data_IF_769530023684
#
_entry.id   IF_769530023684
#
_cell.length_a   1.000
_cell.length_b   1.000
_cell.length_c   1.000
_cell.angle_alpha   90.00
_cell.angle_beta   90.00
_cell.angle_gamma   90.00
#
_symmetry.space_group_name_H-M   'P 1'
#
loop_
_entity.id
_entity.type
_entity.pdbx_description
1 polymer ?
#
# COMPACT_ATOMS: atom_id res chain seq x y z
N UNK A 1 -1.70 8.05 14.83
CA UNK A 1 -2.73 8.42 15.85
C UNK A 1 -4.32 7.91 16.22
N UNK A 2 -4.47 8.10 16.65
CA UNK A 2 -6.00 7.23 17.51
C UNK A 2 -6.91 8.01 17.29
N UNK A 3 -8.07 7.78 16.53
CA UNK A 3 -9.07 8.68 17.22
C UNK A 3 -9.34 8.38 18.59
N UNK A 4 -9.88 9.71 19.20
CA UNK A 4 -10.74 9.74 20.69
C UNK A 4 -11.47 8.90 20.43
N UNK A 5 -11.24 7.83 21.51
CA UNK A 5 -12.33 6.76 22.08
C UNK A 5 -12.00 5.43 21.44
N UNK A 6 -10.85 5.29 20.52
CA UNK A 6 -10.45 3.95 20.20
C UNK A 6 -9.47 3.25 21.02
N UNK A 7 -9.59 2.43 21.80
CA UNK A 7 -8.26 1.86 22.24
C UNK A 7 -7.19 1.52 21.05
N UNK A 8 -6.05 1.17 21.55
CA UNK A 8 -4.86 0.78 20.77
C UNK A 8 -5.14 -0.69 20.72
N UNK A 9 -5.00 -1.78 19.40
CA UNK A 9 -4.74 -3.27 19.84
C UNK A 9 -3.88 -3.79 20.66
N UNK A 10 -3.85 -4.84 21.58
CA UNK A 10 -2.60 -4.55 22.62
C UNK A 10 -1.54 -5.36 21.71
N UNK A 11 -0.39 -5.02 21.77
CA UNK A 11 0.56 -5.30 21.11
C UNK A 11 0.81 -6.59 20.74
N UNK A 12 1.03 -7.17 19.66
CA UNK A 12 1.27 -8.71 19.07
C UNK A 12 2.52 -9.34 20.50
N UNK A 13 2.39 -10.60 20.90
CA UNK A 13 3.26 -10.75 21.45
C UNK A 13 4.69 -10.79 20.93
N UNK A 14 5.79 -10.48 21.50
CA UNK A 14 7.52 -10.31 21.19
C UNK A 14 7.44 -11.85 20.83
N UNK A 15 7.72 -11.87 19.45
CA UNK A 15 8.64 -13.26 19.22
C UNK A 15 10.03 -13.42 19.70
N UNK A 16 9.98 -14.22 20.55
CA UNK A 16 11.61 -14.36 21.16
C UNK A 16 12.24 -14.87 20.10
N UNK A 17 13.28 -14.11 19.60
CA UNK A 17 14.77 -14.44 19.03
C UNK A 17 14.53 -15.22 17.89
N UNK A 18 15.87 -15.19 16.64
CA UNK A 18 15.66 -15.86 15.87
C UNK A 18 15.66 -17.71 15.75
N UNK A 19 15.23 -18.53 15.78
CA UNK A 19 15.22 -20.16 15.94
C UNK A 19 16.55 -20.64 15.04
N UNK A 20 17.62 -20.10 15.72
CA UNK A 20 19.00 -20.63 15.31
C UNK A 20 19.25 -22.39 16.44
N UNK A 21 19.60 -22.82 15.62
CA UNK A 21 20.22 -23.86 16.55
C UNK A 21 21.33 -23.92 17.27
N UNK A 22 20.96 -24.57 18.49
CA UNK A 22 21.95 -24.12 19.73
C UNK A 22 23.38 -25.28 19.57
N UNK A 23 24.69 -24.22 19.58
CA UNK A 23 25.40 -24.87 19.53
C UNK A 23 26.72 -25.19 20.83
N UNK A 24 26.12 -26.00 21.65
CA UNK A 24 26.76 -25.92 22.85
C UNK A 24 28.42 -26.25 22.86
N UNK A 25 28.62 -27.15 22.06
CA UNK A 25 30.35 -27.51 22.20
C UNK A 25 30.50 -28.16 20.65
N UNK A 26 31.45 -27.08 19.95
CA UNK A 26 31.74 -27.90 18.50
C UNK A 26 33.67 -28.03 18.43
N UNK A 27 33.68 -29.02 17.82
CA UNK A 27 35.13 -29.76 17.65
C UNK A 27 35.85 -29.43 15.75
N UNK A 28 35.89 -28.64 15.84
CA UNK A 28 36.70 -28.40 14.34
C UNK A 28 37.66 -29.49 14.07
N UNK A 29 37.85 -29.75 13.36
CA UNK A 29 39.05 -30.86 12.49
C UNK A 29 39.72 -31.05 11.54
N UNK A 30 40.55 -30.73 11.20
CA UNK A 30 41.42 -30.82 9.72
C UNK A 30 40.85 -31.68 8.59
N UNK A 31 40.25 -31.17 7.55
CA UNK A 31 39.81 -31.60 6.53
C UNK A 31 38.21 -32.04 6.87
N UNK A 32 37.73 -30.85 7.53
CA UNK A 32 36.16 -31.22 8.03
C UNK A 32 35.56 -30.66 6.42
N UNK A 33 34.64 -31.07 6.45
CA UNK A 33 33.61 -31.07 5.13
C UNK A 33 32.99 -29.56 5.14
N UNK A 34 32.79 -28.41 4.44
CA UNK A 34 32.30 -27.41 4.70
C UNK A 34 30.67 -26.90 5.53
N UNK A 35 31.27 -26.41 6.83
CA UNK A 35 29.77 -26.42 7.22
C UNK A 35 28.93 -24.96 6.32
N UNK A 36 27.44 -25.33 6.68
CA UNK A 36 26.58 -24.33 5.92
C UNK A 36 25.35 -24.29 6.90
N UNK A 37 25.64 -24.44 8.17
CA UNK A 37 24.75 -24.65 9.34
C UNK A 37 24.32 -23.07 9.59
N UNK A 38 22.94 -22.55 9.34
CA UNK A 38 21.95 -21.25 9.68
C UNK A 38 22.28 -20.52 8.43
N UNK A 39 22.41 -20.86 7.23
CA UNK A 39 22.94 -20.41 6.11
C UNK A 39 21.87 -19.87 5.39
N UNK A 40 20.35 -21.00 5.89
CA UNK A 40 18.94 -20.18 5.24
C UNK A 40 18.25 -19.29 6.32
N UNK A 41 19.14 -19.21 7.79
CA UNK A 41 17.67 -18.73 9.05
C UNK A 41 17.93 -17.56 8.44
N UNK A 42 18.62 -16.63 7.33
CA UNK A 42 18.52 -15.12 7.15
C UNK A 42 17.93 -14.71 6.05
N UNK A 43 17.36 -14.23 5.33
CA UNK A 43 17.15 -13.34 4.32
C UNK A 43 18.09 -12.63 3.65
N UNK A 44 18.91 -12.88 2.72
CA UNK A 44 19.85 -11.71 2.04
C UNK A 44 18.87 -10.63 1.78
N UNK A 45 19.57 -9.77 1.77
CA UNK A 45 18.99 -8.39 1.46
C UNK A 45 19.57 -8.23 -0.39
N UNK A 46 18.95 -7.74 -1.08
CA UNK A 46 19.28 -7.26 -2.56
C UNK A 46 20.17 -6.23 -2.70
N UNK A 47 21.07 -5.96 -3.12
CA UNK A 47 22.06 -4.54 -3.22
C UNK A 47 21.49 -4.18 -4.27
N UNK A 48 21.82 -2.58 -4.33
CA UNK A 48 21.38 -1.67 -5.44
C UNK A 48 22.58 -1.34 -6.30
N UNK A 49 21.45 -1.29 -7.67
CA UNK A 49 22.54 -1.62 -8.92
C UNK A 49 23.13 0.42 -8.99
N UNK A 50 22.86 0.85 -8.32
CA UNK A 50 23.27 2.42 -8.62
C UNK A 50 24.36 2.73 -7.13
N UNK A 51 24.05 1.86 -6.09
CA UNK A 51 25.29 1.95 -4.71
C UNK A 51 25.66 0.99 -3.96
N UNK A 52 26.86 1.14 -3.73
CA UNK A 52 27.40 0.02 -2.78
C UNK A 52 27.32 0.42 -1.12
N UNK A 53 26.24 0.85 -1.14
CA UNK A 53 25.47 1.24 0.81
C UNK A 53 24.50 1.00 0.83
N UNK A 54 23.61 0.87 -0.64
CA UNK A 54 22.04 0.50 -0.33
C UNK A 54 21.52 -0.55 -0.69
N UNK A 55 20.42 -1.30 -0.10
CA UNK A 55 19.98 -2.31 -0.12
C UNK A 55 18.48 -1.95 -0.30
N UNK A 56 17.99 -3.47 -1.07
CA UNK A 56 16.40 -3.55 -0.90
C UNK A 56 16.38 -3.82 0.34
N UNK A 57 15.07 -3.95 0.77
CA UNK A 57 14.44 -4.61 2.06
C UNK A 57 13.37 -5.59 1.01
N UNK A 58 13.37 -6.98 0.91
CA UNK A 58 12.67 -7.75 -0.11
C UNK A 58 10.78 -7.98 0.83
N UNK A 59 9.99 -8.51 0.16
CA UNK A 59 8.75 -7.95 0.93
C UNK A 59 8.90 -9.44 1.85
N UNK A 60 7.89 -9.33 2.44
CA UNK A 60 7.49 -10.26 3.93
C UNK A 60 7.40 -11.54 2.89
N UNK A 61 7.93 -12.50 3.67
CA UNK A 61 7.62 -13.70 3.14
C UNK A 61 6.28 -14.86 3.01
N UNK A 62 5.55 -14.77 2.02
CA UNK A 62 4.09 -15.47 1.53
C UNK A 62 3.63 -13.91 1.36
N UNK A 63 4.18 -12.46 0.95
CA UNK A 63 3.32 -11.76 0.43
C UNK A 63 3.97 -11.17 -0.83
N UNK A 64 3.46 -10.32 -2.03
CA UNK A 64 3.14 -9.89 -3.18
C UNK A 64 2.78 -8.79 -3.01
N UNK A 65 3.17 -7.43 -4.04
CA UNK A 65 2.98 -5.88 -3.87
C UNK A 65 2.02 -6.16 -3.78
N UNK A 66 0.92 -6.63 -4.12
CA UNK A 66 -0.95 -6.38 -4.04
C UNK A 66 -1.38 -7.17 -2.57
N UNK A 67 -0.54 -7.76 -1.38
CA UNK A 67 -1.06 -8.31 -0.76
C UNK A 67 -1.46 -7.71 0.51
N UNK A 68 -2.26 -7.61 1.44
CA UNK A 68 -3.37 -6.86 1.94
C UNK A 68 -2.21 -6.46 3.40
N UNK A 69 -1.28 -7.86 4.04
CA UNK A 69 -0.64 -7.60 5.06
C UNK A 69 0.36 -6.39 4.95
N UNK A 70 0.57 -5.93 3.57
CA UNK A 70 1.45 -4.75 3.61
C UNK A 70 0.74 -3.18 4.08
N UNK A 71 -0.21 -3.12 4.17
CA UNK A 71 -1.06 -2.34 5.14
C UNK A 71 -0.51 -2.41 7.00
N UNK A 72 -0.04 -3.19 7.26
CA UNK A 72 0.34 -3.47 8.35
C UNK A 72 2.07 -3.06 8.77
N UNK A 73 2.53 -2.77 10.44
CA UNK A 73 3.74 -2.65 10.38
C UNK A 73 4.74 -3.89 10.85
N UNK A 74 6.18 -4.09 10.22
CA UNK A 74 6.82 -5.19 10.14
C UNK A 74 8.22 -4.62 11.52
N UNK A 75 8.66 -5.78 11.77
CA UNK A 75 9.76 -5.56 12.95
C UNK A 75 10.37 -6.20 12.31
N UNK A 76 11.84 -6.22 11.88
CA UNK A 76 12.99 -6.76 11.10
C UNK A 76 14.06 -6.94 12.33
N UNK A 77 14.53 -7.94 12.04
CA UNK A 77 15.71 -8.34 12.58
C UNK A 77 17.09 -8.08 11.17
N UNK A 78 18.25 -7.63 11.47
CA UNK A 78 19.03 -7.15 10.43
C UNK A 78 20.05 -7.50 11.23
N UNK A 79 21.13 -8.02 10.40
CA UNK A 79 22.25 -9.04 10.97
C UNK A 79 23.53 -8.72 9.83
N UNK A 80 24.22 -8.40 10.31
CA UNK A 80 25.74 -8.71 9.33
C UNK A 80 26.00 -10.00 9.18
N UNK A 81 26.04 -10.34 7.96
CA UNK A 81 26.81 -11.97 7.72
C UNK A 81 27.87 -11.81 6.41
N UNK A 82 28.37 -13.17 6.66
CA UNK A 82 29.29 -13.36 5.73
C UNK A 82 28.53 -14.15 4.65
N UNK A 83 28.63 -13.80 3.77
CA UNK A 83 28.11 -14.85 2.63
C UNK A 83 28.57 -15.20 1.58
N UNK A 84 30.42 -15.10 1.55
CA UNK A 84 30.91 -15.81 0.20
C UNK A 84 32.50 -15.34 0.57
N UNK A 85 33.36 -16.44 1.00
CA UNK A 85 34.53 -16.76 0.61
C UNK A 85 35.45 -17.58 -0.62
N UNK A 86 36.40 -17.12 -1.36
CA UNK A 86 36.91 -17.26 -2.77
C UNK A 86 37.14 -18.69 -3.26
N UNK A 87 37.14 -18.72 -4.38
CA UNK A 87 36.71 -20.39 -4.73
C UNK A 87 37.84 -21.54 -3.97
N UNK A 88 39.05 -21.11 -3.80
CA UNK A 88 39.59 -21.39 -3.41
C UNK A 88 40.03 -21.88 -1.66
N UNK A 89 38.92 -20.69 -1.18
CA UNK A 89 38.46 -21.23 0.37
C UNK A 89 37.11 -20.94 0.57
N UNK A 90 36.45 -21.65 0.31
CA UNK A 90 34.70 -21.56 0.43
C UNK A 90 34.24 -21.49 1.90
N UNK A 91 33.77 -20.50 1.78
CA UNK A 91 33.10 -19.64 3.44
C UNK A 91 32.53 -20.71 4.45
N UNK A 92 33.51 -20.80 5.17
CA UNK A 92 33.14 -21.89 6.65
C UNK A 92 32.69 -21.14 7.95
N UNK A 93 31.20 -21.25 8.33
CA UNK A 93 31.19 -20.65 8.99
C UNK A 93 29.83 -21.68 9.65
N UNK A 94 29.44 -21.51 10.77
CA UNK A 94 28.66 -21.96 12.00
C UNK A 94 27.42 -21.00 12.19
N UNK A 95 25.76 -22.14 12.86
CA UNK A 95 24.85 -21.26 12.63
C UNK A 95 24.74 -19.60 13.78
N UNK A 96 25.47 -20.06 14.56
CA UNK A 96 26.02 -18.92 15.45
C UNK A 96 26.71 -17.61 15.37
N UNK A 97 28.02 -18.67 14.49
CA UNK A 97 28.87 -17.80 14.19
C UNK A 97 28.80 -16.69 12.39
N UNK A 98 27.78 -17.15 12.18
CA UNK A 98 27.35 -16.83 10.28
C UNK A 98 26.95 -15.09 10.93
N UNK A 99 26.03 -15.04 11.92
CA UNK A 99 25.33 -13.50 11.90
C UNK A 99 26.10 -13.05 13.14
N UNK A 100 26.38 -11.42 13.03
CA UNK A 100 26.57 -10.76 14.12
C UNK A 100 25.28 -10.40 15.28
N UNK A 101 25.70 -9.34 15.44
CA UNK A 101 24.63 -8.92 16.78
C UNK A 101 23.56 -8.15 16.13
N UNK A 102 22.35 -8.75 16.63
CA UNK A 102 20.93 -8.00 16.11
C UNK A 102 21.13 -6.35 16.36
N UNK A 103 20.47 -5.85 14.76
CA UNK A 103 19.69 -4.59 14.88
C UNK A 103 18.36 -5.09 14.43
N UNK A 104 17.72 -4.80 15.71
CA UNK A 104 16.17 -4.60 15.68
C UNK A 104 15.38 -3.48 15.10
N UNK A 105 14.88 -3.63 13.66
CA UNK A 105 13.82 -1.99 13.37
C UNK A 105 12.77 -2.29 13.22
N UNK A 106 11.98 -1.74 14.31
CA UNK A 106 10.23 -1.54 14.15
C UNK A 106 9.44 -1.10 13.53
N UNK A 107 8.39 -1.45 13.72
CA UNK A 107 7.76 -0.09 12.78
C UNK A 107 8.17 -0.23 11.17
N UNK A 108 8.27 -1.26 10.53
CA UNK A 108 8.57 -0.83 9.18
C UNK A 108 7.29 -1.01 8.31
N UNK A 109 7.21 0.31 7.73
CA UNK A 109 6.45 -0.05 6.30
C UNK A 109 6.35 -0.20 5.36
N UNK A 110 6.00 -1.27 4.62
CA UNK A 110 6.41 -1.36 3.36
C UNK A 110 5.31 -0.55 2.51
N UNK A 111 5.53 -0.25 1.06
CA UNK A 111 4.44 0.17 -0.11
C UNK A 111 2.97 -0.05 0.30
N UNK A 112 2.20 0.67 0.03
CA UNK A 112 0.72 0.23 0.16
C UNK A 112 0.61 -0.49 -1.04
N UNK A 113 -0.42 -1.43 -0.83
CA UNK A 113 -0.72 -1.91 -2.18
C UNK A 113 -1.24 -0.63 -2.86
N UNK A 114 -2.13 -1.05 -3.84
CA UNK A 114 -2.07 -0.24 -4.93
C UNK A 114 -3.81 -0.09 -4.54
N UNK A 115 -3.93 1.03 -4.87
CA UNK A 115 -5.68 1.29 -4.67
C UNK A 115 -6.70 0.92 -6.63
N UNK A 116 -7.28 0.59 -6.20
CA UNK A 116 -7.88 -0.28 -7.17
C UNK A 116 -9.35 1.03 -7.47
N UNK A 117 -9.41 1.21 -8.21
CA UNK A 117 -10.12 2.30 -8.95
C UNK A 117 -11.31 1.84 -9.84
N UNK A 118 -12.50 1.40 -10.20
CA UNK A 118 -13.58 0.99 -10.69
C UNK A 118 -14.06 2.07 -11.02
N UNK A 119 -14.71 2.00 -12.58
CA UNK A 119 -14.80 3.61 -13.04
C UNK A 119 -16.17 2.94 -13.84
N UNK A 120 -17.48 2.72 -13.82
CA UNK A 120 -18.53 2.23 -14.50
C UNK A 120 -19.27 3.57 -15.17
N UNK A 121 -18.85 3.54 -16.72
CA UNK A 121 -20.26 3.93 -17.24
C UNK A 121 -21.41 3.14 -17.19
N UNK A 122 -22.67 4.31 -16.46
CA UNK A 122 -24.13 3.65 -16.81
C UNK A 122 -24.79 3.87 -18.13
N UNK A 123 -25.53 3.43 -18.83
CA UNK A 123 -26.15 3.43 -19.95
C UNK A 123 -26.62 5.01 -19.99
N UNK A 124 -27.52 6.03 -18.41
CA UNK A 124 -27.84 6.96 -18.97
C UNK A 124 -26.32 8.11 -18.56
N UNK A 125 -25.38 7.79 -19.14
CA UNK A 125 -24.28 8.67 -18.86
C UNK A 125 -23.90 8.92 -17.37
N UNK A 126 -24.30 8.45 -16.55
CA UNK A 126 -23.73 8.46 -14.77
C UNK A 126 -22.80 7.71 -15.22
N UNK A 127 -21.97 8.40 -14.00
CA UNK A 127 -20.45 7.78 -13.96
C UNK A 127 -20.45 7.05 -12.31
N UNK A 128 -20.14 5.90 -12.09
CA UNK A 128 -20.36 5.26 -10.79
C UNK A 128 -18.83 4.61 -10.51
N UNK A 129 -18.45 4.75 -9.55
CA UNK A 129 -16.88 4.81 -9.00
C UNK A 129 -17.20 3.80 -7.66
N UNK A 130 -16.53 2.63 -7.96
CA UNK A 130 -15.93 2.12 -6.43
C UNK A 130 -14.80 2.00 -6.13
N UNK A 131 -14.13 2.25 -5.00
CA UNK A 131 -12.99 1.25 -4.33
C UNK A 131 -12.62 0.64 -3.39
N UNK A 132 -12.02 -0.17 -3.17
CA UNK A 132 -11.94 -1.15 -1.52
C UNK A 132 -11.42 -0.05 -0.32
N UNK A 133 -11.37 0.15 0.36
CA UNK A 133 -11.06 0.54 1.60
C UNK A 133 -9.66 -0.52 2.16
N UNK A 134 -8.80 0.43 2.67
CA UNK A 134 -7.29 -0.16 3.11
C UNK A 134 -7.80 -1.18 4.51
N UNK A 135 -7.30 -1.84 3.83
CA UNK A 135 -7.73 -3.42 5.31
C UNK A 135 -6.63 -3.61 5.84
N UNK A 136 -6.32 -3.45 7.40
CA UNK A 136 -5.30 -3.18 8.35
C UNK A 136 -5.10 -4.69 9.05
N UNK A 137 -3.88 -4.96 9.13
CA UNK A 137 -3.77 -6.86 9.46
C UNK A 137 -3.13 -6.68 11.13
N UNK A 138 -3.51 -7.86 12.21
CA UNK A 138 -2.40 -7.59 13.03
C UNK A 138 -2.32 -9.56 13.13
N UNK A 139 -0.80 -9.90 12.69
CA UNK A 139 -0.32 -10.86 12.18
C UNK A 139 -1.58 -11.46 10.84
N UNK A 140 -2.00 -12.28 11.10
CA UNK A 140 -2.78 -13.62 9.92
C UNK A 140 -4.43 -12.63 10.82
N UNK A 141 -4.55 -11.76 11.22
CA UNK A 141 -6.12 -11.20 11.78
C UNK A 141 -6.10 -9.89 11.24
N UNK A 142 -6.89 -10.21 10.35
CA UNK A 142 -7.58 -9.01 9.93
C UNK A 142 -8.47 -8.05 11.27
N UNK A 143 -8.49 -6.50 10.89
CA UNK A 143 -8.31 -5.56 12.30
C UNK A 143 -9.12 -4.28 11.83
N UNK A 144 -10.03 -4.40 10.64
CA UNK A 144 -10.67 -3.46 9.93
C UNK A 144 -11.93 -2.72 10.81
N UNK A 145 -11.49 -1.28 11.45
CA UNK A 145 -13.20 -0.76 12.13
C UNK A 145 -14.55 -0.64 10.70
N UNK A 146 -15.18 -1.25 11.57
CA UNK A 146 -16.87 -0.84 10.67
C UNK A 146 -16.99 0.76 11.73
N UNK A 147 -17.67 1.96 10.95
CA UNK A 147 -16.80 1.92 9.74
C UNK A 147 -15.98 1.81 9.69
N UNK A 148 -14.72 1.88 8.31
CA UNK A 148 -13.32 2.09 8.02
C UNK A 148 -12.97 4.05 8.55
N UNK A 149 -11.68 3.87 9.04
CA UNK A 149 -11.27 5.31 9.42
C UNK A 149 -10.62 5.67 8.58
N UNK A 150 -10.02 4.99 7.78
CA UNK A 150 -9.68 5.88 6.27
C UNK A 150 -10.96 6.57 5.46
N UNK A 151 -10.70 7.53 4.82
CA UNK A 151 -11.19 8.14 3.52
C UNK A 151 -10.97 8.21 2.32
N UNK A 152 -11.68 7.84 1.35
CA UNK A 152 -11.28 7.81 0.20
C UNK A 152 -12.34 9.06 -0.67
N UNK A 153 -11.51 9.69 -1.97
CA UNK A 153 -12.21 10.64 -1.46
C UNK A 153 -11.26 10.52 -3.70
N UNK A 154 -12.55 10.67 -4.04
CA UNK A 154 -12.92 10.84 -5.50
C UNK A 154 -12.66 12.29 -6.09
N UNK A 155 -11.69 12.08 -6.75
CA UNK A 155 -11.27 13.53 -7.63
C UNK A 155 -11.79 13.13 -9.17
N UNK A 156 -13.28 14.20 -9.79
CA UNK A 156 -13.33 14.45 -10.90
C UNK A 156 -12.29 15.08 -12.08
N UNK A 157 -12.06 14.92 -12.53
CA UNK A 157 -10.82 15.33 -13.78
C UNK A 157 -11.23 15.49 -15.37
N UNK A 158 -11.30 16.99 -15.96
CA UNK A 158 -11.47 17.39 -17.36
C UNK A 158 -10.07 16.96 -17.89
N UNK A 159 -10.01 16.52 -19.00
CA UNK A 159 -8.44 16.81 -20.03
C UNK A 159 -8.47 17.62 -20.73
N UNK A 160 -7.76 18.71 -20.33
CA UNK A 160 -7.64 19.54 -21.74
C UNK A 160 -6.51 20.17 -22.27
N UNK A 161 -6.54 20.08 -23.53
CA UNK A 161 -5.46 20.46 -24.04
C UNK A 161 -4.81 21.76 -23.60
N UNK A 162 -3.73 22.06 -22.96
CA UNK A 162 -2.86 23.47 -23.29
C UNK A 162 -2.85 24.27 -24.14
N UNK A 163 -2.68 25.29 -24.34
CA UNK A 163 -2.47 26.21 -25.54
C UNK A 163 -1.59 26.43 -26.00
N UNK A 164 -0.46 25.56 -25.97
CA UNK A 164 0.52 25.12 -27.31
C UNK A 164 0.36 23.88 -27.56
N UNK A 165 -0.47 23.33 -27.33
CA UNK A 165 -1.03 22.10 -28.20
C UNK A 165 -0.21 20.95 -27.80
N UNK A 166 0.72 21.12 -27.34
CA UNK A 166 2.06 19.93 -26.51
C UNK A 166 1.35 18.91 -25.98
N UNK A 167 0.62 18.88 -24.62
CA UNK A 167 0.15 18.38 -23.92
C UNK A 167 -0.99 18.62 -23.21
N UNK A 168 -1.77 17.22 -22.94
CA UNK A 168 -2.95 17.25 -22.04
C UNK A 168 -2.80 17.92 -20.54
N UNK A 169 -3.38 18.72 -19.83
CA UNK A 169 -3.68 18.76 -18.31
C UNK A 169 -5.21 18.80 -17.61
N UNK A 170 -4.98 17.93 -16.33
CA UNK A 170 -5.75 17.24 -15.93
C UNK A 170 -6.27 18.70 -14.57
N UNK A 171 -8.03 18.93 -15.54
CA UNK A 171 -8.18 20.44 -14.06
C UNK A 171 -9.54 19.99 -13.59
N UNK A 172 -9.25 19.67 -11.83
CA UNK A 172 -10.55 19.27 -11.46
C UNK A 172 -11.68 20.02 -11.39
N UNK A 173 -12.80 19.21 -11.67
CA UNK A 173 -14.32 19.79 -12.01
C UNK A 173 -15.20 19.38 -10.94
N UNK A 174 -15.14 18.27 -10.35
CA UNK A 174 -15.69 18.13 -9.17
C UNK A 174 -14.73 17.23 -8.10
N UNK A 175 -15.47 17.16 -6.72
CA UNK A 175 -14.91 16.14 -5.80
C UNK A 175 -15.52 15.69 -4.92
N UNK A 176 -15.86 14.23 -4.80
CA UNK A 176 -16.57 13.61 -3.62
C UNK A 176 -16.11 12.60 -3.08
N UNK A 177 -16.29 12.39 -1.76
CA UNK A 177 -15.92 11.71 -0.50
C UNK A 177 -17.07 10.21 -1.11
N UNK A 178 -16.36 8.92 -1.37
CA UNK A 178 -16.68 7.94 -1.08
C UNK A 178 -17.37 7.25 -0.13
N UNK A 179 -18.58 6.55 -0.42
CA UNK A 179 -19.38 5.94 0.73
C UNK A 179 -19.30 4.56 1.40
N UNK A 180 -18.63 4.34 2.50
CA UNK A 180 -19.06 2.81 2.55
C UNK A 180 -20.17 2.45 2.05
N UNK A 181 -20.25 0.74 1.47
CA UNK A 181 -21.50 0.11 1.25
C UNK A 181 -21.58 -0.45 2.67
N UNK A 182 -23.10 -0.46 3.08
CA UNK A 182 -23.26 -0.77 4.24
C UNK A 182 -23.45 -2.14 4.08
N UNK A 183 -22.68 -3.37 4.58
CA UNK A 183 -22.64 -4.58 4.77
C UNK A 183 -23.74 -4.93 5.59
N UNK A 184 -24.70 -5.47 4.51
CA UNK A 184 -25.74 -6.44 5.48
C UNK A 184 -25.05 -7.49 6.56
N UNK A 185 -25.48 -7.57 7.69
CA UNK A 185 -24.59 -9.02 7.95
C UNK A 185 -25.05 -10.53 7.73
N UNK A 186 -24.43 -10.81 7.07
CA UNK A 186 -24.19 -12.29 6.72
C UNK A 186 -23.26 -12.98 7.30
N UNK A 187 -23.03 -14.14 7.34
CA UNK A 187 -21.74 -15.39 8.58
C UNK A 187 -20.41 -14.90 8.54
N UNK A 188 -20.39 -14.33 6.78
CA UNK A 188 -18.48 -14.10 6.33
C UNK A 188 -18.74 -12.18 5.98
N UNK A 189 -18.25 -11.65 6.98
CA UNK A 189 -17.62 -10.14 6.89
C UNK A 189 -16.65 -10.38 5.24
N UNK A 190 -17.10 -9.79 4.08
CA UNK A 190 -15.97 -9.56 2.95
C UNK A 190 -15.19 -9.39 3.19
N UNK A 191 -13.46 -9.56 2.32
CA UNK A 191 -12.51 -9.67 2.61
C UNK A 191 -12.14 -8.09 2.75
N UNK A 192 -13.02 -7.42 1.98
CA UNK A 192 -12.57 -5.95 1.45
C UNK A 192 -13.94 -5.03 1.77
N UNK A 193 -13.81 -4.00 2.32
CA UNK A 193 -15.22 -3.10 2.83
C UNK A 193 -14.74 -2.29 1.27
N UNK A 194 -15.86 -1.68 0.73
CA UNK A 194 -16.01 -1.09 -0.68
C UNK A 194 -16.67 -0.22 -0.33
N UNK A 195 -16.22 1.10 -1.23
CA UNK A 195 -17.30 2.43 -1.09
C UNK A 195 -17.83 2.53 -2.63
N UNK A 196 -18.58 3.18 -2.68
CA UNK A 196 -19.03 3.94 -3.56
C UNK A 196 -19.71 5.16 -3.36
N UNK A 197 -19.34 5.96 -4.77
CA UNK A 197 -20.11 7.46 -5.67
C UNK A 197 -20.40 6.88 -6.66
N UNK A 198 -21.44 8.28 -7.06
CA UNK A 198 -21.81 8.34 -8.12
C UNK A 198 -22.06 9.75 -8.93
N UNK A 199 -21.38 10.25 -9.98
CA UNK A 199 -22.35 11.32 -11.28
C UNK A 199 -22.97 11.18 -11.46
N UNK A 200 -24.28 11.63 -11.99
CA UNK A 200 -25.35 11.64 -12.88
C UNK A 200 -25.09 12.53 -14.28
N UNK A 201 -24.88 12.29 -15.73
CA UNK A 201 -24.36 12.82 -16.54
C UNK A 201 -25.31 14.41 -16.81
N UNK A 202 -25.90 14.60 -16.08
CA UNK A 202 -26.33 15.92 -15.86
C UNK A 202 -25.82 16.63 -14.67
N UNK A 203 -24.96 16.38 -13.52
CA UNK A 203 -23.79 17.03 -13.12
C UNK A 203 -22.31 17.17 -13.37
N UNK A 204 -21.93 16.25 -14.65
CA UNK A 204 -20.86 15.89 -15.39
C UNK A 204 -20.87 17.41 -16.10
N UNK A 205 -22.09 17.59 -16.90
CA UNK A 205 -21.78 17.98 -17.87
C UNK A 205 -22.24 20.23 -16.90
N UNK A 206 -23.27 19.98 -16.21
CA UNK A 206 -23.04 21.36 -15.64
C UNK A 206 -21.67 21.81 -15.32
N UNK A 207 -20.78 20.40 -14.05
CA UNK A 207 -19.22 20.13 -13.90
C UNK A 207 -18.38 21.14 -14.87
N UNK A 208 -18.39 20.68 -16.19
CA UNK A 208 -17.84 20.47 -17.33
C UNK A 208 -18.01 22.66 -17.50
N UNK A 209 -19.45 22.55 -17.58
CA UNK A 209 -19.71 23.93 -18.45
C UNK A 209 -19.07 25.13 -17.17
N UNK A 210 -19.70 24.74 -15.67
CA UNK A 210 -19.09 25.82 -14.55
C UNK A 210 -17.67 25.93 -15.04
N UNK A 211 -16.74 24.82 -15.24
CA UNK A 211 -15.20 25.26 -16.33
C UNK A 211 -14.75 25.79 -16.73
N UNK A 212 -16.40 26.24 -17.96
CA UNK A 212 -16.43 27.08 -19.18
C UNK A 212 -15.80 26.23 -20.28
N UNK A 213 -15.53 24.82 -19.63
CA UNK A 213 -14.97 23.59 -20.81
C UNK A 213 -16.46 22.77 -21.61
N UNK A 214 -16.05 22.17 -23.19
CA UNK A 214 -16.86 21.98 -23.63
C UNK A 214 -17.43 20.59 -23.20
N UNK A 215 -19.21 20.29 -23.28
CA UNK A 215 -19.29 19.31 -22.89
C UNK A 215 -19.25 17.62 -23.24
N UNK A 216 -17.86 17.59 -24.12
CA UNK A 216 -17.98 16.44 -25.01
C UNK A 216 -16.31 16.41 -24.38
N UNK A 217 -15.84 17.04 -23.32
CA UNK A 217 -14.37 17.18 -23.07
C UNK A 217 -14.14 15.61 -22.35
N UNK A 218 -13.43 14.83 -22.94
CA UNK A 218 -12.61 13.68 -21.79
C UNK A 218 -12.54 14.02 -20.79
N UNK A 219 -13.03 13.17 -19.71
CA UNK A 219 -13.10 13.17 -17.90
C UNK A 219 -11.88 12.07 -17.82
N UNK A 220 -11.59 12.15 -16.44
CA UNK A 220 -10.73 10.88 -15.61
C UNK A 220 -11.26 11.11 -14.27
N UNK A 221 -10.90 10.34 -13.47
CA UNK A 221 -11.03 10.06 -12.40
C UNK A 221 -9.31 9.40 -11.42
N UNK A 222 -9.69 10.49 -10.84
CA UNK A 222 -8.40 9.37 -9.60
C UNK A 222 -9.28 9.03 -8.30
N UNK A 223 -8.57 8.01 -7.70
CA UNK A 223 -9.18 7.76 -6.42
C UNK A 223 -7.84 7.85 -5.32
N UNK A 224 -8.18 8.84 -4.02
CA UNK A 224 -7.03 9.25 -3.29
C UNK A 224 -7.85 8.43 -1.47
N UNK A 225 -6.43 7.42 -1.03
CA UNK A 225 -7.21 7.15 0.32
C UNK A 225 -6.44 8.04 1.34
N UNK A 226 -6.93 8.64 2.52
CA UNK A 226 -6.92 9.41 3.55
C UNK A 226 -6.49 8.85 4.50
N UNK A 227 -4.99 8.91 5.60
CA UNK A 227 -5.22 8.35 6.67
C UNK A 227 -6.06 9.36 7.81
N UNK A 228 -6.56 8.64 8.88
CA UNK A 228 -7.33 9.47 9.73
C UNK A 228 -6.34 10.29 9.80
N UNK A 229 -6.80 11.96 10.14
CA UNK A 229 -5.86 12.39 10.92
C UNK A 229 -6.96 13.14 12.41
N UNK A 230 -5.77 13.54 13.49
CA UNK A 230 -6.46 13.65 15.22
C UNK A 230 -7.22 15.08 15.32
N UNK A 231 -6.51 15.81 14.02
CA UNK A 231 -7.01 17.01 13.87
C UNK A 231 -8.90 17.23 13.51
N UNK A 232 -9.37 16.33 13.44
CA UNK A 232 -10.56 16.23 13.10
C UNK A 232 -11.42 15.73 11.43
N UNK A 233 -12.56 16.11 10.88
CA UNK A 233 -12.74 15.36 9.92
C UNK A 233 -12.69 16.96 8.28
N UNK A 234 -12.14 16.53 7.51
CA UNK A 234 -11.81 17.84 6.57
C UNK A 234 -13.28 17.76 5.45
N UNK A 235 -13.16 19.37 5.24
CA UNK A 235 -14.23 19.52 4.18
C UNK A 235 -13.52 19.61 2.32
N UNK A 236 -12.59 19.62 2.21
CA UNK A 236 -11.86 19.47 1.10
C UNK A 236 -10.45 19.22 1.58
N UNK A 237 -10.09 17.58 2.07
CA UNK A 237 -8.53 17.70 1.87
C UNK A 237 -7.63 17.40 0.79
N UNK A 238 -8.10 17.84 -0.83
CA UNK A 238 -7.46 17.82 -2.10
C UNK A 238 -7.41 19.16 -2.10
N UNK A 239 -7.70 20.12 -1.97
CA UNK A 239 -7.97 21.73 -2.05
C UNK A 239 -7.92 22.22 -1.00
N UNK A 240 -8.25 22.69 -0.38
CA UNK A 240 -8.55 24.20 0.27
C UNK A 240 -7.97 23.51 2.02
N UNK A 241 -7.82 22.40 2.42
CA UNK A 241 -7.20 21.67 3.31
C UNK A 241 -6.05 20.67 3.24
N UNK A 242 -5.40 21.20 1.56
CA UNK A 242 -4.42 20.29 1.43
C UNK A 242 -2.96 20.48 2.09
N UNK A 243 -2.23 19.39 2.71
CA UNK A 243 -1.27 19.20 3.78
C UNK A 243 -1.55 19.35 5.18
N UNK A 244 -2.92 19.20 5.31
CA UNK A 244 -3.07 18.75 6.80
C UNK A 244 -3.82 17.79 6.54
N UNK A 245 -3.71 16.61 5.86
CA UNK A 245 -3.76 15.47 5.32
C UNK A 245 -3.49 14.34 5.09
N UNK A 246 -2.62 13.54 5.60
CA UNK A 246 -1.55 12.13 5.12
C UNK A 246 -2.13 11.60 4.00
N UNK A 247 -1.75 11.24 2.20
CA UNK A 247 -1.82 10.43 1.29
C UNK A 247 -1.66 8.79 1.88
N UNK A 248 -2.21 7.83 2.06
CA UNK A 248 -1.73 6.47 1.99
C UNK A 248 -1.82 6.16 0.73
N UNK A 249 -2.70 6.20 -0.11
CA UNK A 249 -2.07 5.58 -1.26
C UNK A 249 -3.23 6.34 -2.39
N UNK A 250 -2.46 6.40 -3.82
CA UNK A 250 -3.53 7.09 -5.13
C UNK A 250 -3.45 5.83 -6.03
N UNK A 251 -4.94 5.80 -6.39
CA UNK A 251 -5.05 5.29 -7.81
C UNK A 251 -4.22 5.22 -8.72
N UNK A 252 -4.26 4.72 -9.79
CA UNK A 252 -4.00 4.98 -11.02
C UNK A 252 -5.42 6.26 -11.73
N UNK A 253 -4.58 7.05 -12.88
CA UNK A 253 -5.49 8.23 -13.27
C UNK A 253 -6.58 7.19 -13.88
N UNK A 254 -7.54 6.68 -14.02
CA UNK A 254 -8.38 5.83 -14.99
C UNK A 254 -9.20 7.42 -15.56
N UNK A 255 -9.27 6.62 -16.94
CA UNK A 255 -10.10 7.22 -18.00
C UNK A 255 -11.64 7.15 -17.40
N UNK A 256 -12.98 7.83 -18.11
CA UNK A 256 -14.02 7.46 -17.87
C UNK A 256 -14.25 7.31 -19.64
N UNK A 257 -14.26 6.24 -19.86
CA UNK A 257 -14.50 6.02 -21.67
C UNK A 257 -16.08 5.34 -21.99
N UNK A 258 -16.58 6.32 -22.65
CA UNK A 258 -17.85 6.20 -22.92
C UNK A 258 -18.35 4.81 -24.34
N UNK A 259 -16.81 4.44 -24.74
CA UNK A 259 -16.92 3.80 -26.18
C UNK A 259 -16.37 2.37 -25.68
N UNK A 260 -16.34 1.90 -24.81
CA UNK A 260 -15.67 0.90 -24.97
C UNK A 260 -15.88 -0.46 -25.46
N UNK A 261 -16.91 -0.11 -26.17
CA UNK A 261 -17.50 -1.62 -26.85
C UNK A 261 -18.28 -0.95 -28.23
N UNK A 262 -17.73 -0.01 -28.73
CA UNK A 262 -18.35 -0.06 -30.49
C UNK A 262 -17.66 -1.10 -31.19
N UNK A 263 -18.43 -2.30 -31.61
CA UNK A 263 -17.96 -3.13 -32.41
C UNK A 263 -16.89 -2.51 -33.45
#
# INVERSE_FOLDING_TARGET
>A
MLLPGTEPVADPLVVEGIPLDPELVRVITPGQVQDLAGRSTMQKLEPSVTSDRHFLLPLPPNTDPGSPELFSFFTYDIRAGHDSGPAADPLWTTAQGRFGESLQLKGVQHPAPELACSVIVEPDDAIRIRAPYACPYVGLRRVLPNPPNTEIWIVLYARVMQADASTKRNIQIDLRRLHALRQHGGASAPLFVEGEVTWTGAEVRAALQLAGLPIDTPISVLAVELLPEPNGSFADPLGGDLGQVRILRTSPLSAVETNCCTP
#
